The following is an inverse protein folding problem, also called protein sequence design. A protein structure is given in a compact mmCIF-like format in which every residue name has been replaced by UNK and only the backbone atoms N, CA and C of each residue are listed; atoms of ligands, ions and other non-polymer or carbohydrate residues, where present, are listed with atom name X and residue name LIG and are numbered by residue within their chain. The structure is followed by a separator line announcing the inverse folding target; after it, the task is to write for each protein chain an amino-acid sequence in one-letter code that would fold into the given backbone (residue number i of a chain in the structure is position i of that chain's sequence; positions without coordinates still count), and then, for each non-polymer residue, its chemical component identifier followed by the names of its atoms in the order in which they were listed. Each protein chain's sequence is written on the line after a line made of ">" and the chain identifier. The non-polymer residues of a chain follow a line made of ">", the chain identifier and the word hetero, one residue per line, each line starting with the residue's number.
data_IF_185373659583
#
_entry.id   IF_185373659583
#
_cell.length_a   1.000
_cell.length_b   1.000
_cell.length_c   1.000
_cell.angle_alpha   90.00
_cell.angle_beta   90.00
_cell.angle_gamma   90.00
#
_symmetry.space_group_name_H-M   'P 1'
#
loop_
_entity.id
_entity.type
_entity.pdbx_description
1 polymer ?
#
# COMPACT_ATOMS: atom_id res chain seq x y z
N UNK A 1 12.65 -1.71 15.63
CA UNK A 1 11.47 -0.63 15.38
C UNK A 1 10.91 -0.64 13.76
N UNK A 2 9.60 -0.95 13.79
CA UNK A 2 9.21 -1.22 12.56
C UNK A 2 8.32 0.19 12.35
N UNK A 3 8.80 1.41 11.07
CA UNK A 3 8.27 2.34 10.45
C UNK A 3 6.93 2.09 9.92
N UNK A 4 5.98 2.47 10.17
CA UNK A 4 4.62 2.53 9.36
C UNK A 4 4.40 3.56 8.88
N UNK A 5 3.83 4.39 7.56
CA UNK A 5 3.70 5.09 6.79
C UNK A 5 2.18 4.54 6.78
N UNK A 6 1.70 5.67 5.69
CA UNK A 6 0.18 5.73 5.63
C UNK A 6 0.00 6.43 4.44
N UNK A 7 -0.98 6.03 3.28
CA UNK A 7 -0.90 6.17 1.94
C UNK A 7 -2.15 7.16 1.95
N UNK A 8 -3.03 7.49 1.48
CA UNK A 8 -4.17 7.42 1.50
C UNK A 8 -4.39 7.72 0.23
N UNK A 9 -5.99 7.10 -0.41
CA UNK A 9 -6.37 6.80 -1.68
C UNK A 9 -7.78 7.02 -1.62
N UNK A 10 -8.23 8.14 -2.94
CA UNK A 10 -9.63 8.10 -3.27
C UNK A 10 -9.85 7.72 -4.37
N UNK A 11 -11.12 6.71 -4.58
CA UNK A 11 -11.45 6.69 -5.75
C UNK A 11 -12.28 7.59 -6.52
N UNK A 12 -12.93 7.97 -7.62
CA UNK A 12 -13.28 9.24 -8.19
C UNK A 12 -14.88 8.69 -7.50
N UNK A 13 -15.59 7.67 -7.30
CA UNK A 13 -16.71 7.93 -6.88
C UNK A 13 -17.15 8.27 -5.18
N UNK A 14 -16.08 9.14 -4.54
CA UNK A 14 -15.98 9.45 -2.97
C UNK A 14 -15.57 8.13 -2.20
N UNK A 15 -15.22 7.63 -2.41
CA UNK A 15 -15.30 6.21 -1.71
C UNK A 15 -13.20 6.34 -1.01
N UNK A 16 -12.95 6.25 0.15
CA UNK A 16 -11.45 6.73 0.66
C UNK A 16 -11.14 5.20 1.28
N UNK A 17 -9.64 5.17 0.58
CA UNK A 17 -9.27 4.06 1.04
C UNK A 17 -7.25 4.42 2.03
N UNK A 18 -6.74 3.26 2.57
CA UNK A 18 -5.63 4.17 2.65
C UNK A 18 -4.83 2.87 1.82
N UNK A 19 -3.28 2.51 2.23
CA UNK A 19 -2.49 1.61 1.66
C UNK A 19 -1.77 2.00 3.23
N UNK A 20 -1.45 1.34 3.87
CA UNK A 20 -0.39 1.13 5.21
C UNK A 20 0.58 0.00 5.00
N UNK A 21 1.77 1.16 4.96
CA UNK A 21 3.30 0.34 4.92
C UNK A 21 3.98 0.03 6.13
N UNK A 22 4.40 -0.95 6.29
CA UNK A 22 5.18 -1.12 7.71
C UNK A 22 6.13 -2.01 7.00
N UNK A 23 7.40 -0.98 7.26
CA UNK A 23 9.04 -1.48 6.97
C UNK A 23 9.95 -1.60 8.19
N UNK A 24 10.94 -2.37 8.19
CA UNK A 24 11.74 -3.20 9.30
C UNK A 24 12.84 -2.38 8.91
N UNK A 25 13.26 -1.52 9.67
CA UNK A 25 14.87 -0.50 9.71
C UNK A 25 15.94 -1.13 10.50
N UNK A 26 15.47 -2.02 11.45
CA UNK A 26 16.37 -2.74 12.37
C UNK A 26 17.47 -3.11 12.20
N UNK A 27 18.66 -2.77 12.40
CA UNK A 27 20.46 -2.37 11.82
C UNK A 27 20.57 -3.83 12.24
N UNK A 28 19.78 -5.00 13.16
CA UNK A 28 20.24 -6.07 13.76
C UNK A 28 19.20 -7.12 13.25
N UNK A 29 18.42 -6.76 12.44
CA UNK A 29 17.81 -8.15 11.30
C UNK A 29 18.31 -8.09 10.51
N UNK A 30 18.67 -9.28 10.22
CA UNK A 30 19.26 -10.06 8.72
C UNK A 30 18.20 -9.51 7.42
N UNK A 31 16.95 -9.39 7.74
CA UNK A 31 16.17 -9.26 6.38
C UNK A 31 15.33 -7.95 6.91
N UNK A 32 15.50 -6.81 5.72
CA UNK A 32 14.71 -5.80 5.55
C UNK A 32 13.67 -6.31 4.74
N UNK A 33 12.65 -5.96 5.39
CA UNK A 33 11.38 -6.43 4.62
C UNK A 33 10.44 -4.80 4.95
N UNK A 34 9.60 -4.68 3.72
CA UNK A 34 8.20 -3.72 3.42
C UNK A 34 7.46 -4.55 2.89
N UNK A 35 6.24 -4.28 4.24
CA UNK A 35 4.44 -4.27 4.19
C UNK A 35 3.53 -3.92 3.83
N UNK A 36 2.73 -4.16 2.93
CA UNK A 36 1.72 -3.26 2.40
C UNK A 36 0.32 -4.01 2.49
N UNK A 37 -0.47 -3.32 3.45
CA UNK A 37 -1.49 -3.87 3.60
C UNK A 37 -2.70 -2.84 3.32
N UNK A 38 -3.61 -2.93 2.79
CA UNK A 38 -4.77 -2.13 1.90
C UNK A 38 -5.83 -2.13 3.72
N UNK A 39 -6.39 -0.79 3.74
CA UNK A 39 -7.50 -0.97 4.34
C UNK A 39 -8.39 0.45 3.87
N UNK A 40 -9.64 -0.46 4.08
CA UNK A 40 -10.92 0.18 3.63
C UNK A 40 -10.99 -0.17 1.34
N UNK A 41 -10.38 -0.75 1.27
CA UNK A 41 -9.85 -0.43 -0.40
C UNK A 41 -9.85 -2.46 -0.64
N UNK A 42 -10.02 -3.06 -1.87
CA UNK A 42 -9.79 -4.30 -2.37
C UNK A 42 -8.75 -4.28 -2.92
N UNK A 43 -8.36 -5.91 -2.62
CA UNK A 43 -6.95 -6.30 -3.20
C UNK A 43 -6.39 -6.90 -2.38
N UNK A 44 -4.70 -7.15 -3.09
CA UNK A 44 -3.93 -8.16 -2.37
C UNK A 44 -3.52 -7.35 -1.83
N UNK A 45 -2.83 -8.27 -0.53
CA UNK A 45 -1.49 -7.53 0.34
C UNK A 45 0.10 -7.53 -0.10
N UNK A 46 0.87 -7.36 -0.20
CA UNK A 46 2.22 -7.09 -1.02
C UNK A 46 3.41 -7.28 -0.04
N UNK A 47 4.18 -7.70 0.21
CA UNK A 47 5.43 -8.07 0.86
C UNK A 47 6.55 -8.77 0.45
N UNK A 48 7.59 -7.68 0.51
CA UNK A 48 9.08 -7.79 -0.21
C UNK A 48 10.40 -7.92 1.27
N UNK A 49 10.68 -8.20 0.78
CA UNK A 49 12.78 -8.46 1.64
C UNK A 49 13.36 -7.52 0.78
N UNK A 50 12.81 -6.72 -0.02
CA UNK A 50 13.26 -5.36 -0.38
C UNK A 50 13.05 -3.70 -0.60
N UNK A 51 13.48 -3.14 -0.45
CA UNK A 51 13.12 -1.73 -0.83
C UNK A 51 12.23 -1.66 -2.31
N UNK A 52 11.27 -1.25 -2.03
CA UNK A 52 10.06 -1.53 -3.24
C UNK A 52 9.24 -0.07 -3.05
N UNK A 53 9.56 0.35 -4.11
CA UNK A 53 8.40 1.93 -4.31
C UNK A 53 7.11 1.07 -3.70
N UNK A 54 6.04 2.11 -3.42
CA UNK A 54 4.68 2.27 -3.31
C UNK A 54 4.40 2.17 -4.79
N UNK A 55 4.63 2.29 -6.09
CA UNK A 55 4.41 1.98 -7.14
C UNK A 55 4.81 0.74 -7.43
N UNK A 56 5.69 -0.08 -7.46
CA UNK A 56 5.16 -1.53 -7.65
C UNK A 56 4.11 -2.26 -6.47
N UNK A 57 4.46 -1.81 -5.23
CA UNK A 57 3.22 -2.10 -4.47
C UNK A 57 1.91 -2.20 -5.04
N UNK A 58 1.59 -0.84 -5.71
CA UNK A 58 0.18 -0.88 -6.18
C UNK A 58 -0.05 -1.83 -7.18
N UNK A 59 0.95 -1.59 -8.36
CA UNK A 59 0.64 -3.16 -9.29
C UNK A 59 0.79 -3.75 -9.05
N UNK A 60 1.60 -4.26 -7.94
CA UNK A 60 1.15 -6.42 -7.26
C UNK A 60 -0.24 -6.05 -6.08
N UNK A 61 -0.42 -5.59 -5.48
CA UNK A 61 -1.59 -4.78 -5.11
C UNK A 61 -2.93 -4.83 -6.04
N UNK A 62 -2.74 -4.18 -6.44
CA UNK A 62 -4.29 -4.20 -7.56
C UNK A 62 -5.34 -3.67 -6.94
N UNK A 63 -5.12 -2.66 -6.47
CA UNK A 63 -6.52 -2.37 -5.28
C UNK A 63 -7.74 -1.73 -6.28
N UNK A 64 -9.01 -2.63 -5.84
CA UNK A 64 -9.88 -2.31 -6.37
C UNK A 64 -10.53 -1.60 -5.63
N UNK A 65 -11.33 -0.39 -5.70
CA UNK A 65 -12.28 0.26 -5.25
C UNK A 65 -13.84 -1.01 -5.08
N UNK A 66 -14.26 -1.08 -3.92
CA UNK A 66 -15.15 -2.12 -3.35
C UNK A 66 -16.68 -1.47 -4.00
N UNK A 67 -17.27 -0.21 -4.20
CA UNK A 67 -17.90 0.64 -5.04
C UNK A 67 -18.14 0.94 -6.02
N UNK A 68 -16.92 1.55 -7.05
CA UNK A 68 -16.45 1.50 -8.32
C UNK A 68 -16.47 0.55 -9.13
N UNK A 69 -15.87 -0.23 -8.12
CA UNK A 69 -15.04 -1.43 -9.02
C UNK A 69 -14.15 -1.17 -9.74
N UNK A 70 -13.65 0.11 -9.36
CA UNK A 70 -12.46 0.97 -10.48
C UNK A 70 -10.86 0.41 -9.79
N UNK A 71 -10.02 0.35 -10.77
CA UNK A 71 -8.57 0.12 -10.51
C UNK A 71 -7.90 1.31 -9.86
N UNK A 72 -7.46 0.99 -8.68
CA UNK A 72 -7.05 2.82 -7.91
C UNK A 72 -5.65 2.44 -8.45
N UNK A 73 -4.88 3.87 -8.95
CA UNK A 73 -3.56 3.84 -9.43
C UNK A 73 -3.13 5.30 -8.08
N UNK A 74 -1.05 4.97 -8.66
CA UNK A 74 -0.93 5.75 -7.65
C UNK A 74 -1.44 7.48 -7.96
N UNK A 75 -2.13 7.59 -8.57
CA UNK A 75 -2.65 8.91 -9.53
C UNK A 75 -4.18 8.94 -8.78
N UNK A 76 -4.95 8.27 -7.78
CA UNK A 76 -5.71 8.49 -6.97
C UNK A 76 -5.12 8.48 -5.15
N UNK A 77 -3.60 8.65 -5.40
CA UNK A 77 -2.92 8.97 -3.79
C UNK A 77 -3.46 10.20 -3.75
N UNK A 78 -3.57 10.37 -2.37
CA UNK A 78 -3.86 11.56 -2.05
C UNK A 78 -2.66 12.42 -1.37
N UNK A 79 -1.65 12.97 -1.77
CA UNK A 79 -0.58 13.95 -0.95
C UNK A 79 -1.08 14.80 -0.07
#
# INVERSE_FOLDING_TARGET
>A
MAMTSYYELICECGHEGKIKLSENDTPYSSNMWEKYSLENIEGNSFSTDRLSGIKEAIENMKPVCPECKTHLTIENLKQ
#
